data_IF_467306668362
#
_entry.id   IF_467306668362
#
_cell.length_a   1.000
_cell.length_b   1.000
_cell.length_c   1.000
_cell.angle_alpha   90.00
_cell.angle_beta   90.00
_cell.angle_gamma   90.00
#
_symmetry.space_group_name_H-M   'P 1'
#
loop_
_entity.id
_entity.type
_entity.pdbx_description
1 polymer ?
#
# COMPACT_ATOMS: atom_id res chain seq x y z
N UNK A 1 98.70 -1.63 17.18
CA UNK A 1 98.35 -2.19 18.29
C UNK A 1 96.78 -2.26 18.05
N UNK A 2 96.32 -3.81 18.05
CA UNK A 2 94.89 -4.25 17.12
C UNK A 2 94.09 -4.08 18.38
N UNK A 3 92.85 -3.42 17.54
CA UNK A 3 91.45 -3.25 18.15
C UNK A 3 90.78 -4.56 17.24
N UNK A 4 90.09 -5.26 18.02
CA UNK A 4 89.53 -6.54 17.88
C UNK A 4 88.07 -6.15 17.66
N UNK A 5 87.28 -5.80 16.78
CA UNK A 5 85.78 -5.07 16.24
C UNK A 5 85.41 -6.82 16.58
N UNK A 6 84.18 -6.67 17.93
CA UNK A 6 83.06 -7.79 17.84
C UNK A 6 81.93 -7.39 16.96
N UNK A 7 81.90 -8.58 16.22
CA UNK A 7 80.59 -8.70 15.29
C UNK A 7 79.44 -9.46 16.19
N UNK A 8 78.39 -8.17 15.83
CA UNK A 8 77.18 -8.50 17.11
C UNK A 8 76.20 -9.09 16.01
N UNK A 9 75.70 -10.02 16.03
CA UNK A 9 74.91 -10.95 15.19
C UNK A 9 73.70 -10.57 15.94
N UNK A 10 72.55 -9.59 15.07
CA UNK A 10 70.88 -9.56 15.03
C UNK A 10 70.35 -10.64 14.44
N UNK A 11 70.12 -11.08 15.24
CA UNK A 11 68.91 -11.94 15.12
C UNK A 11 67.33 -11.44 14.62
N UNK A 12 67.26 -11.58 13.29
CA UNK A 12 65.48 -11.14 12.96
C UNK A 12 64.48 -12.37 13.13
N UNK A 13 63.82 -12.10 14.50
CA UNK A 13 62.65 -13.02 14.14
C UNK A 13 61.28 -12.79 13.82
N UNK A 14 61.35 -13.34 12.42
CA UNK A 14 60.41 -13.20 11.51
C UNK A 14 59.13 -13.94 12.07
N UNK A 15 57.64 -12.99 12.77
CA UNK A 15 56.86 -13.12 13.33
C UNK A 15 56.09 -13.57 12.23
N UNK A 16 55.46 -14.80 11.59
CA UNK A 16 54.84 -14.86 10.62
C UNK A 16 53.38 -14.72 11.38
N UNK A 17 52.37 -13.56 10.84
CA UNK A 17 51.13 -13.20 11.46
C UNK A 17 50.23 -14.14 10.61
N UNK A 18 49.76 -15.39 10.46
CA UNK A 18 48.78 -15.85 9.74
C UNK A 18 47.33 -15.40 10.06
N UNK A 19 47.20 -14.52 8.94
CA UNK A 19 45.69 -13.44 8.46
C UNK A 19 44.76 -14.90 8.42
N UNK A 20 44.45 -15.73 9.48
CA UNK A 20 43.50 -16.43 9.04
C UNK A 20 42.03 -15.53 8.65
N UNK A 21 41.53 -15.25 7.35
CA UNK A 21 40.83 -14.68 7.15
C UNK A 21 39.34 -15.65 7.11
N UNK A 22 38.96 -14.68 8.13
CA UNK A 22 37.00 -15.22 9.09
C UNK A 22 36.38 -14.87 7.67
N UNK A 23 36.27 -15.57 6.58
CA UNK A 23 35.22 -15.35 5.42
C UNK A 23 33.86 -14.90 6.48
N UNK A 24 33.65 -13.86 6.82
CA UNK A 24 32.10 -13.34 7.15
C UNK A 24 31.54 -13.88 5.75
N UNK A 25 30.70 -14.71 5.59
CA UNK A 25 29.72 -14.57 4.65
C UNK A 25 28.61 -13.27 5.47
N UNK A 26 28.91 -12.21 5.13
CA UNK A 26 27.22 -11.44 5.34
C UNK A 26 26.43 -11.89 5.22
N UNK A 27 24.76 -12.67 5.62
CA UNK A 27 23.78 -13.24 4.62
C UNK A 27 23.45 -12.50 3.32
N UNK A 28 23.39 -13.38 2.15
CA UNK A 28 22.60 -12.61 1.18
C UNK A 28 21.39 -12.27 1.55
N UNK A 29 20.70 -10.89 1.29
CA UNK A 29 19.40 -10.98 1.97
C UNK A 29 18.29 -11.52 1.57
N UNK A 30 17.50 -12.27 2.21
CA UNK A 30 16.27 -13.08 1.48
C UNK A 30 15.62 -12.53 0.49
N UNK A 31 15.61 -12.78 -0.69
CA UNK A 31 14.87 -12.56 -1.51
C UNK A 31 13.55 -12.19 -1.39
N UNK A 32 13.35 -11.04 -1.29
CA UNK A 32 11.91 -10.49 -0.80
C UNK A 32 10.76 -11.56 -1.85
N UNK A 33 9.66 -12.17 -1.70
CA UNK A 33 8.83 -12.85 -2.05
C UNK A 33 7.56 -12.38 -2.49
N UNK A 34 6.89 -13.09 -3.71
CA UNK A 34 5.31 -12.33 -4.19
C UNK A 34 4.42 -13.20 -4.21
N UNK A 35 3.21 -13.31 -3.36
CA UNK A 35 2.47 -14.43 -3.30
C UNK A 35 1.30 -13.72 -4.44
N UNK A 36 0.13 -13.99 -5.46
CA UNK A 36 -0.98 -13.69 -6.13
C UNK A 36 -2.30 -15.06 -5.79
N UNK A 37 -2.88 -14.71 -5.10
CA UNK A 37 -3.94 -15.35 -4.78
C UNK A 37 -5.28 -15.33 -5.42
N UNK A 38 -5.82 -16.09 -6.47
CA UNK A 38 -6.99 -15.43 -7.35
C UNK A 38 -8.20 -16.00 -6.35
N UNK A 39 -8.43 -14.96 -4.93
CA UNK A 39 -9.85 -15.85 -4.46
C UNK A 39 -10.93 -15.47 -5.10
N UNK A 40 -11.19 -15.05 -6.58
CA UNK A 40 -12.00 -14.86 -7.04
C UNK A 40 -12.70 -16.34 -7.97
N UNK A 41 -11.77 -17.08 -7.39
CA UNK A 41 -12.02 -18.49 -8.29
C UNK A 41 -12.64 -19.12 -6.80
N UNK A 42 -12.84 -18.86 -5.98
CA UNK A 42 -13.92 -19.52 -4.58
C UNK A 42 -14.82 -18.82 -4.34
N UNK A 43 -15.17 -17.65 -5.39
CA UNK A 43 -16.34 -16.67 -4.86
C UNK A 43 -17.47 -17.97 -6.00
N UNK A 44 -16.76 -18.14 -6.93
CA UNK A 44 -18.08 -19.08 -7.70
C UNK A 44 -18.49 -20.59 -7.14
N UNK A 45 -17.65 -20.99 -5.39
CA UNK A 45 -17.95 -21.50 -5.08
C UNK A 45 -19.12 -21.44 -4.24
N UNK A 46 -19.02 -20.12 -3.46
CA UNK A 46 -19.99 -18.97 -2.56
C UNK A 46 -21.68 -19.21 -3.96
N UNK A 47 -21.11 -18.66 -5.75
CA UNK A 47 -22.46 -18.43 -6.34
C UNK A 47 -23.19 -19.82 -6.66
N UNK A 48 -22.48 -20.96 -6.85
CA UNK A 48 -23.07 -22.29 -7.01
C UNK A 48 -23.69 -22.55 -5.58
N UNK A 49 -23.36 -22.58 -4.33
CA UNK A 49 -23.58 -23.19 -3.19
C UNK A 49 -25.07 -22.29 -3.04
N UNK A 50 -25.04 -20.76 -3.56
CA UNK A 50 -26.47 -19.85 -3.35
C UNK A 50 -27.26 -20.31 -4.39
N UNK A 51 -26.97 -20.59 -5.51
CA UNK A 51 -27.67 -21.29 -6.40
C UNK A 51 -28.71 -22.83 -6.32
N UNK A 52 -27.63 -23.45 -5.57
CA UNK A 52 -28.45 -24.61 -4.76
C UNK A 52 -29.27 -24.61 -3.50
N UNK A 53 -29.36 -23.61 -3.01
CA UNK A 53 -29.80 -23.76 -2.05
C UNK A 53 -31.36 -23.00 -2.06
N UNK A 54 -32.63 -23.38 -1.95
CA UNK A 54 -33.78 -23.12 -1.98
C UNK A 54 -34.15 -21.81 -1.66
N UNK A 55 -33.84 -20.95 -0.09
CA UNK A 55 -33.74 -20.21 0.85
C UNK A 55 -31.81 -19.68 1.21
N UNK A 56 -30.93 -18.95 0.52
CA UNK A 56 -29.43 -19.06 1.04
C UNK A 56 -29.24 -18.03 1.74
N UNK A 57 -29.03 -17.93 2.58
CA UNK A 57 -28.24 -17.55 3.85
C UNK A 57 -26.73 -17.15 2.94
N UNK A 58 -27.21 -16.03 2.16
CA UNK A 58 -25.73 -15.14 1.29
C UNK A 58 -24.71 -14.78 2.13
N UNK A 59 -24.93 -14.67 3.60
CA UNK A 59 -23.58 -13.91 4.51
C UNK A 59 -22.90 -15.05 4.92
N UNK A 60 -23.97 -16.15 5.28
CA UNK A 60 -23.34 -17.55 5.86
C UNK A 60 -22.47 -17.72 4.90
N UNK A 61 -22.98 -17.91 3.69
CA UNK A 61 -22.15 -18.77 2.70
C UNK A 61 -21.09 -18.49 2.05
N UNK A 62 -20.68 -16.61 1.99
CA UNK A 62 -19.90 -16.11 1.64
C UNK A 62 -18.34 -15.96 3.02
N UNK A 63 -19.57 -15.91 4.04
CA UNK A 63 -18.34 -16.78 5.40
C UNK A 63 -17.94 -17.65 4.87
N UNK A 64 -18.34 -18.39 4.76
CA UNK A 64 -17.77 -20.26 4.65
C UNK A 64 -17.07 -20.36 3.36
N UNK A 65 -17.55 -20.04 2.30
CA UNK A 65 -16.67 -20.24 0.55
C UNK A 65 -15.77 -19.24 0.39
N UNK A 66 -15.51 -17.88 0.93
CA UNK A 66 -14.70 -16.73 0.85
C UNK A 66 -14.17 -16.59 1.66
N UNK A 67 -14.42 -16.03 2.66
CA UNK A 67 -13.81 -15.01 3.99
C UNK A 67 -12.98 -16.27 4.71
N UNK A 68 -13.93 -17.02 5.56
CA UNK A 68 -12.92 -18.36 6.57
C UNK A 68 -11.60 -18.56 5.62
N UNK A 69 -11.87 -19.22 4.03
CA UNK A 69 -10.29 -20.15 3.85
C UNK A 69 -9.81 -18.86 3.46
N UNK A 70 -9.57 -17.93 3.18
CA UNK A 70 -8.85 -17.23 2.56
C UNK A 70 -8.15 -15.92 4.10
N UNK A 71 -8.82 -15.88 4.97
CA UNK A 71 -8.44 -14.34 5.75
C UNK A 71 -7.38 -14.63 6.42
N UNK A 72 -6.72 -15.84 6.94
CA UNK A 72 -5.81 -15.49 7.53
C UNK A 72 -4.41 -15.44 6.23
N UNK A 73 -4.89 -16.00 4.94
CA UNK A 73 -3.84 -15.48 3.66
C UNK A 73 -3.60 -13.87 3.49
N UNK A 74 -4.96 -13.67 3.68
CA UNK A 74 -5.35 -12.25 2.63
C UNK A 74 -5.08 -11.19 3.50
N UNK A 75 -5.56 -11.38 5.05
CA UNK A 75 -5.58 -10.27 6.02
C UNK A 75 -4.71 -10.61 6.99
N UNK A 76 -4.26 -11.58 7.17
CA UNK A 76 -3.36 -12.33 8.68
C UNK A 76 -4.51 -12.02 9.83
N UNK A 77 -4.28 -12.30 11.08
CA UNK A 77 -4.58 -12.45 12.11
C UNK A 77 -4.87 -11.74 12.84
N UNK A 78 -3.75 -9.94 12.22
CA UNK A 78 -4.10 -9.49 13.46
C UNK A 78 -5.20 -8.25 13.30
N UNK A 79 -5.57 -8.51 12.14
CA UNK A 79 -6.55 -7.30 11.66
C UNK A 79 -7.77 -7.97 11.34
N UNK A 80 -9.06 -7.76 11.88
CA UNK A 80 -10.68 -7.72 11.48
C UNK A 80 -11.55 -6.45 11.41
N UNK A 81 -11.93 -6.85 9.95
CA UNK A 81 -12.34 -4.97 9.92
C UNK A 81 -13.84 -5.50 10.94
N UNK A 82 -14.16 -4.06 11.41
CA UNK A 82 -15.54 -4.16 11.86
C UNK A 82 -16.79 -4.68 11.39
N UNK A 83 -17.84 -6.04 11.55
CA UNK A 83 -19.37 -6.09 11.26
C UNK A 83 -19.54 -4.83 10.23
N UNK A 84 -20.31 -5.31 9.08
CA UNK A 84 -21.17 -4.31 7.98
C UNK A 84 -19.47 -3.85 7.28
N UNK A 85 -18.46 -4.26 7.34
CA UNK A 85 -17.94 -3.51 6.40
C UNK A 85 -17.84 -4.02 4.67
N UNK A 86 -17.06 -3.70 3.73
CA UNK A 86 -17.45 -4.24 2.39
C UNK A 86 -17.11 -5.40 2.27
N UNK A 87 -16.17 -6.02 3.12
CA UNK A 87 -15.80 -7.61 2.93
C UNK A 87 -16.71 -8.70 3.51
N UNK A 88 -17.31 -8.52 4.10
CA UNK A 88 -18.96 -9.20 5.26
C UNK A 88 -19.88 -9.38 4.07
N UNK A 89 -19.92 -7.97 3.73
CA UNK A 89 -21.53 -7.72 2.67
C UNK A 89 -21.75 -8.72 1.55
N UNK A 90 -22.76 -9.76 1.74
CA UNK A 90 -22.99 -10.72 0.86
C UNK A 90 -23.70 -9.67 -0.63
N UNK A 91 -22.89 -10.47 -1.98
CA UNK A 91 -23.14 -9.97 -2.87
C UNK A 91 -24.45 -10.66 -3.13
N UNK A 92 -25.28 -10.14 -4.11
CA UNK A 92 -26.87 -10.42 -4.48
C UNK A 92 -26.94 -10.94 -6.10
N UNK A 93 -26.24 -9.34 -6.48
CA UNK A 93 -26.28 -10.05 -7.95
C UNK A 93 -25.32 -11.29 -8.68
N UNK A 94 -25.62 -12.24 -8.22
CA UNK A 94 -24.92 -13.42 -8.44
C UNK A 94 -24.55 -13.95 -9.82
N UNK A 95 -25.25 -13.27 -10.88
CA UNK A 95 -25.25 -13.74 -12.76
C UNK A 95 -23.98 -12.31 -12.55
N UNK A 96 -24.18 -11.13 -12.37
CA UNK A 96 -23.39 -10.08 -12.71
C UNK A 96 -21.87 -10.67 -12.57
N UNK A 97 -21.80 -10.78 -10.99
CA UNK A 97 -20.84 -11.41 -10.01
C UNK A 97 -19.67 -12.68 -10.70
N UNK A 98 -20.37 -14.02 -11.64
CA UNK A 98 -20.13 -14.67 -11.94
C UNK A 98 -19.68 -13.86 -13.35
N UNK A 99 -20.15 -13.03 -14.28
CA UNK A 99 -19.21 -12.71 -15.42
C UNK A 99 -18.41 -11.56 -15.05
N UNK A 100 -17.75 -11.21 -13.71
CA UNK A 100 -16.52 -10.61 -13.66
C UNK A 100 -15.45 -11.60 -13.70
N UNK A 101 -16.04 -12.41 -12.71
CA UNK A 101 -14.88 -13.64 -12.34
C UNK A 101 -14.24 -13.96 -13.57
N UNK A 102 -15.54 -14.49 -14.71
CA UNK A 102 -14.89 -14.74 -16.10
C UNK A 102 -13.66 -14.09 -16.73
N UNK A 103 -14.28 -12.88 -16.96
CA UNK A 103 -13.29 -11.63 -17.53
C UNK A 103 -12.12 -11.81 -16.54
N UNK A 104 -12.16 -11.72 -15.32
CA UNK A 104 -10.61 -11.97 -14.28
C UNK A 104 -9.77 -13.37 -14.77
N UNK A 105 -10.84 -14.59 -14.66
CA UNK A 105 -10.12 -15.94 -15.33
C UNK A 105 -9.54 -15.72 -16.98
N UNK A 106 -9.72 -14.93 -17.67
CA UNK A 106 -9.35 -14.71 -18.72
C UNK A 106 -8.14 -13.90 -19.10
N UNK A 107 -8.30 -12.77 -18.08
CA UNK A 107 -7.18 -12.08 -17.62
C UNK A 107 -5.99 -12.50 -17.50
N UNK A 108 -4.92 -11.55 -17.41
CA UNK A 108 -3.40 -11.64 -17.48
C UNK A 108 -2.98 -10.70 -15.82
N UNK A 109 -4.29 -11.08 -15.04
CA UNK A 109 -4.28 -10.06 -13.80
C UNK A 109 -3.23 -10.54 -12.73
N UNK A 110 -3.19 -11.60 -12.55
CA UNK A 110 -2.29 -12.17 -11.54
C UNK A 110 -0.56 -11.70 -11.98
N UNK A 111 0.08 -12.05 -13.11
CA UNK A 111 1.18 -11.78 -13.78
C UNK A 111 1.58 -9.85 -13.94
N UNK A 112 0.13 -9.18 -14.14
CA UNK A 112 0.41 -7.64 -13.57
C UNK A 112 0.53 -7.30 -12.75
N UNK A 113 -0.01 -8.02 -11.58
CA UNK A 113 0.09 -7.66 -10.25
C UNK A 113 1.61 -7.97 -9.56
N UNK A 114 2.11 -8.92 -9.93
CA UNK A 114 2.90 -9.39 -9.59
C UNK A 114 4.51 -8.53 -10.45
N UNK A 115 4.02 -8.52 -11.49
CA UNK A 115 5.15 -7.24 -11.79
C UNK A 115 5.18 -6.13 -11.66
N UNK A 116 3.92 -5.60 -10.58
CA UNK A 116 3.94 -4.48 -10.20
C UNK A 116 4.61 -4.33 -8.85
N UNK A 117 4.07 -5.32 -8.54
CA UNK A 117 5.00 -5.74 -6.94
C UNK A 117 6.64 -5.60 -7.10
N UNK A 118 6.92 -6.41 -8.49
CA UNK A 118 8.42 -6.44 -8.44
C UNK A 118 9.29 -5.20 -8.67
N UNK A 119 8.50 -4.25 -9.24
CA UNK A 119 8.41 -3.37 -9.69
C UNK A 119 8.60 -1.93 -8.24
N UNK A 120 7.74 -2.29 -7.41
CA UNK A 120 7.88 -1.59 -6.51
C UNK A 120 8.95 -1.65 -5.31
N UNK A 121 9.20 -3.20 -5.21
CA UNK A 121 10.34 -3.53 -4.54
C UNK A 121 11.77 -3.09 -4.98
N UNK A 122 11.58 -2.75 -6.31
CA UNK A 122 13.02 -2.03 -7.02
C UNK A 122 13.44 -0.85 -6.47
N UNK A 123 12.32 0.07 -6.17
CA UNK A 123 12.59 1.08 -5.21
C UNK A 123 12.75 1.09 -3.84
N UNK A 124 11.48 0.34 -3.24
CA UNK A 124 11.63 0.46 -1.69
C UNK A 124 11.08 -0.87 -1.25
N UNK A 125 12.33 -1.29 -0.57
CA UNK A 125 12.15 -2.60 0.44
C UNK A 125 10.87 -2.60 1.03
N UNK A 126 10.53 -3.80 1.25
CA UNK A 126 9.27 -4.08 1.85
C UNK A 126 9.05 -5.57 1.93
N UNK A 127 8.34 -6.56 2.88
CA UNK A 127 8.14 -7.46 3.79
C UNK A 127 7.60 -8.27 2.25
N UNK A 128 7.82 -9.19 2.64
CA UNK A 128 7.29 -10.64 1.48
C UNK A 128 5.47 -10.37 1.57
N UNK A 129 5.01 -10.03 0.75
CA UNK A 129 3.65 -9.41 -0.06
C UNK A 129 2.88 -10.88 -0.67
N UNK A 130 1.64 -10.53 -0.38
CA UNK A 130 0.52 -11.69 -0.84
C UNK A 130 -0.54 -10.96 -1.39
N UNK A 131 -0.74 -10.65 -2.33
CA UNK A 131 -2.31 -10.07 -3.06
C UNK A 131 -3.25 -11.01 -3.01
N UNK A 132 -4.45 -10.98 -2.64
CA UNK A 132 -5.29 -11.62 -2.98
C UNK A 132 -6.47 -10.73 -4.11
N UNK A 133 -7.02 -11.35 -4.83
CA UNK A 133 -7.45 -10.85 -5.86
C UNK A 133 -9.15 -11.05 -5.51
N UNK A 134 -9.85 -10.46 -5.77
CA UNK A 134 -11.21 -10.75 -5.02
C UNK A 134 -12.44 -9.84 -6.36
N UNK A 135 -13.21 -10.31 -6.66
CA UNK A 135 -14.30 -9.91 -7.90
C UNK A 135 -15.13 -8.58 -6.94
N UNK A 136 -14.99 -7.53 -7.25
CA UNK A 136 -15.71 -6.34 -6.35
C UNK A 136 -17.62 -6.57 -6.30
N UNK A 137 -18.35 -6.03 -5.35
CA UNK A 137 -19.47 -6.46 -5.76
C UNK A 137 -19.72 -5.77 -6.93
N UNK A 138 -20.86 -6.09 -7.97
CA UNK A 138 -21.45 -5.62 -9.44
C UNK A 138 -21.94 -4.55 -8.96
N UNK A 139 -22.62 -4.13 -7.79
CA UNK A 139 -23.36 -2.50 -7.21
C UNK A 139 -22.39 -1.92 -7.05
N UNK A 140 -21.24 -1.76 -6.56
CA UNK A 140 -20.46 -1.03 -6.01
C UNK A 140 -19.98 0.02 -6.84
N UNK A 141 -20.98 1.28 -7.63
CA UNK A 141 -20.73 2.26 -8.50
C UNK A 141 -19.63 2.96 -8.50
N UNK A 142 -18.66 2.78 -7.22
CA UNK A 142 -17.75 3.87 -6.33
C UNK A 142 -16.65 2.94 -7.13
N UNK A 143 -16.58 2.02 -6.90
CA UNK A 143 -15.28 1.33 -7.71
C UNK A 143 -15.70 1.19 -8.90
N UNK A 144 -16.48 1.20 -9.64
CA UNK A 144 -16.75 1.26 -11.12
C UNK A 144 -16.50 3.26 -11.55
N UNK A 145 -17.11 3.65 -11.02
CA UNK A 145 -17.56 5.06 -11.33
C UNK A 145 -16.32 5.99 -11.40
N UNK A 146 -15.39 6.10 -9.91
CA UNK A 146 -14.73 6.67 -9.26
C UNK A 146 -13.27 6.12 -9.09
N UNK A 147 -13.30 4.32 -8.94
CA UNK A 147 -11.94 3.92 -8.91
C UNK A 147 -11.33 3.03 -11.18
N UNK A 148 -12.29 3.37 -11.56
CA UNK A 148 -11.86 2.89 -12.97
C UNK A 148 -12.03 1.52 -12.55
N UNK A 149 -12.71 1.10 -11.57
CA UNK A 149 -12.92 -0.53 -11.50
C UNK A 149 -11.99 -1.21 -10.71
N UNK A 150 -11.17 -0.52 -9.77
CA UNK A 150 -9.74 -1.52 -9.28
C UNK A 150 -9.90 -0.68 -7.83
N UNK A 151 -9.92 -1.40 -6.69
CA UNK A 151 -9.63 -0.90 -5.51
C UNK A 151 -8.62 -1.48 -4.86
N UNK A 152 -7.90 -0.99 -4.45
CA UNK A 152 -6.77 -2.04 -2.85
C UNK A 152 -6.89 -1.39 -1.35
N UNK A 153 -6.17 -2.52 -1.10
CA UNK A 153 -6.56 -2.46 0.59
C UNK A 153 -5.53 -2.95 1.86
N UNK A 154 -4.57 -2.54 2.15
CA UNK A 154 -3.32 -2.47 2.62
C UNK A 154 -3.79 -3.16 4.23
N UNK A 155 -3.94 -4.25 4.94
CA UNK A 155 -4.45 -5.02 5.85
C UNK A 155 -3.37 -5.66 6.70
N UNK A 156 -1.81 -4.30 6.64
CA UNK A 156 -1.01 -4.99 6.94
C UNK A 156 0.21 -4.70 6.75
N UNK A 157 1.56 -5.78 7.27
CA UNK A 157 2.59 -5.75 6.40
C UNK A 157 2.98 -6.87 5.78
N UNK A 158 2.69 -7.07 3.85
CA UNK A 158 2.82 -7.85 3.26
C UNK A 158 1.20 -8.43 2.90
N UNK A 159 0.19 -7.67 3.47
CA UNK A 159 -0.93 -7.73 3.45
C UNK A 159 -1.78 -7.48 2.44
N UNK A 160 -2.45 -7.45 1.03
CA UNK A 160 -3.24 -6.42 0.21
C UNK A 160 -4.00 -7.20 -0.38
N UNK A 161 -5.43 -6.47 -0.23
CA UNK A 161 -6.59 -7.04 -0.84
C UNK A 161 -7.01 -6.36 -2.27
N UNK A 162 -7.27 -7.05 -3.59
CA UNK A 162 -7.55 -6.01 -4.65
C UNK A 162 -8.50 -6.27 -4.92
N UNK A 163 -9.74 -5.57 -5.00
CA UNK A 163 -11.04 -5.33 -5.34
C UNK A 163 -11.12 -5.23 -6.83
N UNK A 164 -11.35 -5.96 -7.88
CA UNK A 164 -11.58 -5.88 -9.35
C UNK A 164 -12.90 -5.69 -9.73
N UNK A 165 -13.70 -4.59 -10.42
CA UNK A 165 -14.86 -5.33 -11.12
C UNK A 165 -14.46 -4.12 -12.85
N UNK A 166 -14.29 -5.65 -13.85
CA UNK A 166 -13.67 -5.10 -14.82
C UNK A 166 -14.67 -3.59 -16.10
N UNK A 167 -14.21 -2.87 -15.81
CA UNK A 167 -14.61 -1.06 -16.05
C UNK A 167 -13.56 -1.20 -17.40
N UNK A 168 -13.89 -0.32 -18.61
CA UNK A 168 -13.22 -0.12 -19.74
C UNK A 168 -11.69 0.85 -19.44
N UNK A 169 -10.63 -0.01 -19.56
CA UNK A 169 -9.37 0.51 -19.40
C UNK A 169 -8.73 0.60 -18.03
N UNK A 170 -9.39 -0.55 -16.87
CA UNK A 170 -9.20 -1.14 -15.37
C UNK A 170 -7.82 -1.74 -15.84
N UNK A 171 -7.18 -2.34 -16.48
CA UNK A 171 -5.91 -2.82 -16.17
C UNK A 171 -4.98 -1.50 -16.42
N UNK A 172 -4.49 -1.11 -16.88
CA UNK A 172 -4.01 0.19 -16.52
C UNK A 172 -4.08 0.64 -15.25
N UNK A 173 -4.88 0.55 -14.34
CA UNK A 173 -4.70 1.23 -13.20
C UNK A 173 -4.24 0.21 -12.05
N UNK A 174 -4.38 -1.34 -12.55
CA UNK A 174 -3.95 -2.28 -11.20
C UNK A 174 -2.77 -1.87 -10.72
N UNK A 175 -1.43 -1.74 -12.31
CA UNK A 175 -0.41 -1.32 -11.56
C UNK A 175 0.05 -0.25 -10.67
N UNK A 176 -0.59 0.70 -10.88
CA UNK A 176 -1.12 2.14 -9.66
C UNK A 176 -1.12 1.42 -8.60
N UNK A 177 -2.43 1.21 -8.21
CA UNK A 177 -2.90 0.52 -7.36
C UNK A 177 -2.08 -0.22 -6.39
N UNK A 178 -1.82 -1.20 -7.09
CA UNK A 178 -0.72 -2.09 -6.43
C UNK A 178 0.83 -1.26 -5.91
N UNK A 179 1.03 -0.73 -6.39
CA UNK A 179 2.30 0.47 -5.89
C UNK A 179 2.13 1.02 -4.61
N UNK A 180 0.76 2.05 -4.81
CA UNK A 180 0.02 2.61 -4.06
C UNK A 180 -0.07 1.47 -1.80
N UNK A 181 -0.67 0.31 -2.68
CA UNK A 181 -0.73 -0.37 -1.55
C UNK A 181 0.70 -1.03 -1.04
N UNK A 182 1.10 -1.57 -1.97
CA UNK A 182 2.71 -1.76 -1.87
C UNK A 182 3.50 -0.65 -0.62
N UNK A 183 3.40 0.43 -1.00
CA UNK A 183 3.79 1.22 0.02
C UNK A 183 3.48 1.67 1.42
N UNK A 184 2.08 1.58 1.26
CA UNK A 184 1.56 1.25 2.58
C UNK A 184 2.19 -0.29 3.76
N UNK A 185 2.15 -1.13 2.59
CA UNK A 185 2.50 -2.46 2.83
C UNK A 185 3.80 -2.44 4.12
N UNK A 186 5.05 -1.57 3.16
CA UNK A 186 6.06 -1.29 3.53
C UNK A 186 6.45 -0.59 4.85
N UNK A 187 5.41 0.50 4.64
CA UNK A 187 5.62 1.44 5.80
C UNK A 187 4.61 0.86 6.90
N UNK A 188 4.07 -0.11 7.05
CA UNK A 188 3.33 -0.72 8.28
C UNK A 188 4.78 -1.93 9.09
N UNK A 189 5.12 -2.41 8.10
CA UNK A 189 5.85 -3.70 8.69
C UNK A 189 6.96 -3.20 9.22
N UNK A 190 7.30 -1.17 9.27
CA UNK A 190 8.70 -0.73 9.65
C UNK A 190 8.39 0.15 10.73
N UNK A 191 6.78 0.93 10.83
CA UNK A 191 6.29 2.37 11.64
C UNK A 191 5.11 1.48 12.31
N UNK A 192 3.96 0.82 12.19
CA UNK A 192 2.66 0.25 12.77
C UNK A 192 3.01 -0.10 14.18
N UNK A 193 2.34 0.59 14.99
CA UNK A 193 1.99 0.08 16.30
C UNK A 193 0.52 -0.22 16.54
N UNK A 194 0.62 -1.04 17.07
CA UNK A 194 -1.05 -1.28 16.91
C UNK A 194 -2.21 -0.34 17.96
N UNK A 195 -1.64 0.15 19.00
CA UNK A 195 -2.17 1.38 19.99
C UNK A 195 -2.36 2.45 19.55
N UNK A 196 -1.66 2.80 18.33
CA UNK A 196 -1.46 4.51 17.36
C UNK A 196 -2.81 4.77 17.19
N UNK A 197 -3.62 5.45 18.07
CA UNK A 197 -4.66 5.98 17.09
C UNK A 197 -4.24 7.22 16.39
N UNK A 198 -4.11 7.14 14.86
CA UNK A 198 -3.67 7.93 13.68
C UNK A 198 -4.84 9.07 13.39
N UNK A 199 -3.90 10.50 13.67
CA UNK A 199 -4.59 11.88 13.50
C UNK A 199 -5.07 12.08 12.36
N UNK A 200 -5.82 13.14 12.61
CA UNK A 200 -6.33 13.60 10.40
C UNK A 200 -4.83 13.49 9.95
N UNK A 201 -3.77 14.27 10.23
CA UNK A 201 -2.82 15.15 9.18
C UNK A 201 -2.21 13.41 8.99
N UNK A 202 -1.80 12.54 10.22
CA UNK A 202 -1.10 11.13 9.71
C UNK A 202 -1.79 10.43 8.67
N UNK A 203 -3.33 10.64 8.53
CA UNK A 203 -3.50 10.30 7.74
C UNK A 203 -3.12 10.38 6.21
N UNK A 204 -3.78 11.86 6.20
CA UNK A 204 -3.47 12.68 4.80
C UNK A 204 -1.84 12.15 4.10
N UNK A 205 -1.01 12.52 5.53
CA UNK A 205 0.50 11.86 4.72
C UNK A 205 0.45 10.64 4.32
N UNK A 206 0.08 9.67 5.22
CA UNK A 206 -0.05 8.21 4.87
C UNK A 206 -0.53 7.59 3.47
N UNK A 207 -1.66 8.48 3.09
CA UNK A 207 -2.06 8.49 1.71
C UNK A 207 -1.20 9.05 0.51
N UNK A 208 -1.00 10.27 0.95
CA UNK A 208 -0.15 11.06 0.02
C UNK A 208 1.59 10.55 -0.02
N UNK A 209 2.01 9.50 0.87
CA UNK A 209 3.13 9.33 0.29
C UNK A 209 3.13 8.12 0.00
N UNK A 210 1.65 7.31 -0.24
CA UNK A 210 1.36 6.06 -0.89
C UNK A 210 1.68 6.51 -2.67
N UNK A 211 0.59 7.66 -2.86
CA UNK A 211 0.10 8.28 -4.13
C UNK A 211 1.10 8.50 -4.67
N UNK A 212 2.62 9.62 -3.60
CA UNK A 212 3.86 10.48 -4.14
C UNK A 212 4.69 8.93 -4.90
N UNK A 213 4.69 7.60 -4.06
CA UNK A 213 5.35 6.72 -4.72
C UNK A 213 5.04 6.18 -5.86
N UNK A 214 3.70 5.46 -6.11
CA UNK A 214 2.54 4.88 -7.16
C UNK A 214 2.76 5.83 -8.38
N UNK A 215 3.25 7.18 -8.30
CA UNK A 215 3.65 8.18 -9.77
C UNK A 215 4.47 8.05 -9.55
N UNK A 216 5.74 8.25 -8.99
CA UNK A 216 7.29 7.92 -9.05
C UNK A 216 7.53 6.58 -9.97
N UNK A 217 6.88 5.91 -9.72
CA UNK A 217 6.90 4.47 -10.54
C UNK A 217 6.04 4.32 -11.83
N UNK A 218 5.22 5.13 -11.89
CA UNK A 218 4.02 5.14 -13.06
C UNK A 218 3.62 7.28 -12.98
N UNK A 219 4.49 7.47 -13.39
CA UNK A 219 4.69 9.35 -14.00
C UNK A 219 3.72 9.34 -14.82
N UNK A 220 3.28 8.83 -15.74
CA UNK A 220 2.41 9.12 -17.53
C UNK A 220 0.92 8.59 -16.36
N UNK A 221 0.38 8.12 -15.41
CA UNK A 221 -0.92 7.71 -14.88
C UNK A 221 -1.48 9.11 -14.18
N UNK A 222 -2.96 9.79 -14.92
CA UNK A 222 -3.59 11.03 -14.77
C UNK A 222 -4.58 10.18 -13.53
N UNK A 223 -3.94 10.77 -12.56
CA UNK A 223 -4.56 9.88 -11.40
C UNK A 223 -5.86 10.85 -11.02
N UNK A 224 -7.29 11.12 -10.74
CA UNK A 224 -7.98 11.82 -10.59
C UNK A 224 -8.28 12.35 -8.83
N UNK A 225 -7.67 11.67 -7.98
CA UNK A 225 -7.74 11.53 -7.15
C UNK A 225 -6.84 12.83 -6.13
N UNK A 226 -5.63 12.72 -6.84
CA UNK A 226 -4.37 13.38 -6.29
C UNK A 226 -4.37 14.89 -7.28
N UNK A 227 -5.23 15.39 -7.97
CA UNK A 227 -5.63 16.82 -8.29
C UNK A 227 -7.20 16.88 -8.36
N UNK A 228 -7.86 16.97 -7.48
CA UNK A 228 -9.21 16.81 -7.41
C UNK A 228 -9.93 18.28 -7.07
N UNK A 229 -9.12 19.03 -6.53
CA UNK A 229 -9.80 20.45 -6.35
C UNK A 229 -8.75 21.44 -7.12
N UNK A 230 -9.37 22.32 -7.23
CA UNK A 230 -9.17 23.80 -7.36
C UNK A 230 -8.71 24.26 -6.36
N UNK A 231 -7.34 25.53 -7.03
CA UNK A 231 -6.50 25.81 -5.94
C UNK A 231 -7.56 26.48 -4.98
N UNK A 232 -8.47 27.14 -5.29
CA UNK A 232 -9.45 27.66 -4.25
C UNK A 232 -9.78 26.60 -3.33
N UNK A 233 -10.49 25.55 -3.79
CA UNK A 233 -11.21 24.72 -2.85
C UNK A 233 -9.97 24.23 -1.97
N UNK A 234 -8.83 23.60 -2.73
CA UNK A 234 -7.55 23.27 -1.98
C UNK A 234 -6.81 24.34 -0.37
N UNK A 235 -6.78 25.30 -1.02
CA UNK A 235 -7.13 26.37 0.35
C UNK A 235 -8.17 26.22 1.47
N UNK A 236 -9.15 26.67 0.73
CA UNK A 236 -10.90 26.46 1.76
C UNK A 236 -10.49 25.05 2.74
N UNK A 237 -10.28 24.17 2.21
CA UNK A 237 -10.50 22.89 2.82
C UNK A 237 -8.75 22.85 3.85
N UNK A 238 -7.84 23.27 3.30
CA UNK A 238 -6.61 22.77 3.80
C UNK A 238 -6.72 24.20 5.11
N UNK A 239 -7.77 25.08 5.39
CA UNK A 239 -7.88 26.02 6.43
C UNK A 239 -8.46 25.14 7.44
N UNK A 240 -9.90 24.53 7.12
CA UNK A 240 -10.66 23.58 8.04
C UNK A 240 -9.59 22.50 8.82
N UNK A 241 -8.61 21.60 7.41
CA UNK A 241 -8.11 21.12 8.15
C UNK A 241 -6.90 21.39 9.52
N UNK A 242 -6.78 22.78 9.07
CA UNK A 242 -5.47 23.13 9.67
C UNK A 242 -6.06 22.79 11.34
N UNK A 243 -7.48 23.41 11.54
CA UNK A 243 -8.16 23.27 13.14
C UNK A 243 -8.43 21.69 13.39
N UNK A 244 -8.70 21.06 12.33
CA UNK A 244 -8.93 19.67 12.88
C UNK A 244 -7.82 18.79 12.83
N UNK A 245 -6.92 19.24 12.39
CA UNK A 245 -5.86 18.12 12.00
C UNK A 245 -5.45 16.78 13.28
N UNK A 246 -5.34 17.38 14.42
CA UNK A 246 -5.53 16.52 15.34
C UNK A 246 -6.70 15.42 16.13
N UNK A 247 -7.35 15.33 14.99
CA UNK A 247 -8.63 15.25 15.46
C UNK A 247 -8.18 12.90 15.02
N UNK A 248 -8.72 12.39 16.14
CA UNK A 248 -8.61 10.78 15.75
C UNK A 248 -9.89 10.60 15.40
N UNK A 249 -10.88 11.41 15.80
CA UNK A 249 -12.46 10.96 15.25
C UNK A 249 -12.81 9.98 13.75
N UNK A 250 -12.99 8.77 13.61
CA UNK A 250 -12.90 8.70 12.07
C UNK A 250 -13.61 8.96 11.31
N UNK A 251 -15.23 9.61 11.95
CA UNK A 251 -15.85 10.24 11.41
C UNK A 251 -16.01 12.14 10.56
N UNK A 252 -14.54 11.99 11.16
CA UNK A 252 -14.14 13.48 10.96
C UNK A 252 -12.59 13.25 9.50
N UNK A 253 -12.42 12.54 10.14
CA UNK A 253 -10.71 12.10 8.78
C UNK A 253 -11.72 11.42 7.53
N UNK A 254 -12.84 10.17 7.91
CA UNK A 254 -13.51 9.49 6.74
C UNK A 254 -14.10 10.76 5.75
N UNK A 255 -14.34 11.87 6.66
CA UNK A 255 -15.05 13.17 5.99
C UNK A 255 -13.88 13.98 5.11
N UNK A 256 -13.23 14.22 5.62
CA UNK A 256 -12.09 15.12 4.31
C UNK A 256 -11.22 13.74 3.78
N UNK A 257 -11.34 12.53 4.44
CA UNK A 257 -10.31 11.77 3.48
C UNK A 257 -11.18 11.73 1.95
N UNK A 258 -12.64 11.07 2.16
CA UNK A 258 -13.07 10.78 0.87
C UNK A 258 -13.95 11.74 0.45
N UNK A 259 -14.67 12.32 1.57
CA UNK A 259 -15.32 13.76 1.04
C UNK A 259 -16.83 13.52 0.03
N UNK A 260 -17.22 14.63 -0.30
CA UNK A 260 -18.70 13.83 -1.43
C UNK A 260 -19.67 14.50 -0.82
N UNK A 261 -19.48 15.54 0.38
CA UNK A 261 -20.84 16.24 0.59
C UNK A 261 -20.69 17.92 0.27
N UNK A 262 -21.50 19.03 0.42
CA UNK A 262 -21.48 20.04 0.05
C UNK A 262 -20.66 21.16 0.51
N UNK A 263 -19.58 20.41 2.01
CA UNK A 263 -18.73 20.94 2.28
C UNK A 263 -17.58 20.73 1.70
N UNK A 264 -17.33 19.46 1.68
CA UNK A 264 -15.67 18.98 1.69
C UNK A 264 -15.98 18.07 0.14
N UNK A 265 -15.28 18.52 -0.99
CA UNK A 265 -15.02 17.85 -1.89
C UNK A 265 -14.73 16.57 -1.78
N UNK A 266 -15.56 15.84 -3.21
CA UNK A 266 -14.70 14.55 -2.78
C UNK A 266 -13.05 14.30 -3.70
N UNK A 267 -12.42 13.29 -2.82
CA UNK A 267 -11.10 13.16 -2.49
C UNK A 267 -10.48 14.29 -1.57
N UNK A 268 -10.73 15.04 -1.10
CA UNK A 268 -10.01 16.29 -0.80
C UNK A 268 -9.14 15.73 0.38
N UNK A 269 -8.98 14.40 1.09
CA UNK A 269 -7.28 14.25 1.81
C UNK A 269 -6.51 13.58 0.69
N UNK A 270 -7.00 13.14 0.02
CA UNK A 270 -5.79 12.31 -0.99
C UNK A 270 -4.89 13.41 -1.93
N UNK A 271 -5.97 15.03 -2.27
CA UNK A 271 -5.66 15.67 -3.27
C UNK A 271 -4.26 15.98 -2.12
N UNK A 272 -5.38 16.64 -0.60
CA UNK A 272 -4.28 17.52 0.02
C UNK A 272 -3.14 16.79 0.45
N UNK A 273 -3.00 15.74 0.46
CA UNK A 273 -1.90 14.78 0.85
C UNK A 273 -0.93 14.20 0.23
N UNK A 274 -1.34 14.40 -0.97
CA UNK A 274 -0.73 14.55 -2.16
C UNK A 274 0.17 15.57 -2.10
N UNK A 275 -0.36 16.42 -2.71
CA UNK A 275 0.18 18.04 -1.87
C UNK A 275 1.22 18.26 -1.35
N UNK A 276 1.11 17.71 0.27
CA UNK A 276 1.90 18.01 1.36
C UNK A 276 3.10 17.61 0.87
N UNK A 277 3.31 16.08 0.31
CA UNK A 277 4.10 14.96 0.13
C UNK A 277 5.00 15.73 -1.33
N UNK A 278 4.30 16.18 -2.13
CA UNK A 278 4.80 16.99 -3.28
C UNK A 278 5.85 18.24 -3.48
N UNK A 279 4.92 18.86 -2.54
CA UNK A 279 5.77 20.27 -1.61
C UNK A 279 7.59 19.68 -0.95
N UNK A 280 7.08 18.94 0.29
CA UNK A 280 7.82 18.44 0.47
C UNK A 280 9.23 17.91 -0.42
N UNK A 281 9.26 17.53 -1.35
CA UNK A 281 9.99 16.52 -2.66
C UNK A 281 10.36 17.79 -3.57
N UNK A 282 9.77 18.64 -3.68
CA UNK A 282 10.00 20.22 -4.70
C UNK A 282 11.16 20.65 -3.76
N UNK A 283 11.16 21.29 -2.09
CA UNK A 283 12.28 21.42 -1.29
C UNK A 283 13.30 20.87 -0.95
N UNK A 284 13.04 19.28 -1.39
CA UNK A 284 14.26 18.20 -1.01
C UNK A 284 14.61 17.45 -1.77
N UNK A 285 15.15 17.72 -3.38
CA UNK A 285 15.21 16.94 -4.38
C UNK A 285 16.16 15.67 -4.59
N UNK A 286 16.35 15.74 -3.56
CA UNK A 286 17.57 15.04 -2.72
C UNK A 286 17.68 13.56 -2.09
N UNK A 287 16.27 14.02 -1.51
CA UNK A 287 15.47 12.77 -0.58
C UNK A 287 15.38 11.71 -1.24
N UNK A 288 16.07 10.63 -0.76
CA UNK A 288 15.29 9.73 -1.61
C UNK A 288 14.09 9.11 -1.02
N UNK A 289 13.46 7.71 -1.45
CA UNK A 289 12.54 7.26 -0.83
C UNK A 289 12.20 6.85 0.19
N UNK A 290 13.16 6.17 0.81
CA UNK A 290 13.54 5.60 2.24
C UNK A 290 13.00 6.60 3.37
N UNK A 291 14.00 7.62 3.23
CA UNK A 291 14.09 9.14 3.86
C UNK A 291 12.45 9.85 4.15
N UNK A 292 11.80 10.10 3.32
CA UNK A 292 10.77 10.62 3.15
C UNK A 292 9.22 9.32 3.71
N UNK A 293 9.99 8.17 3.25
CA UNK A 293 8.86 7.40 3.93
C UNK A 293 9.13 7.24 5.67
N UNK A 294 10.23 7.67 5.30
CA UNK A 294 10.38 7.45 7.45
C UNK A 294 10.41 8.74 8.16
N UNK A 295 9.89 9.33 7.53
CA UNK A 295 9.96 10.96 8.36
C UNK A 295 8.65 10.63 8.97
N UNK A 296 8.76 11.74 10.26
CA UNK A 296 7.71 11.65 10.89
C UNK A 296 6.45 12.57 10.18
N UNK A 297 5.14 12.40 10.27
CA UNK A 297 4.32 12.71 9.53
C UNK A 297 4.14 14.35 9.79
N UNK A 298 4.40 15.15 10.70
CA UNK A 298 4.36 16.34 11.10
C UNK A 298 5.93 16.79 10.81
N UNK A 299 6.69 16.01 10.94
CA UNK A 299 8.28 16.76 10.38
C UNK A 299 8.29 16.85 8.80
N UNK A 300 7.39 16.15 8.19
CA UNK A 300 7.10 16.44 6.98
C UNK A 300 6.43 17.78 6.32
N UNK A 301 5.43 17.97 6.88
CA UNK A 301 4.19 18.40 7.19
C UNK A 301 4.87 19.87 6.96
N UNK A 302 6.28 19.83 8.31
CA UNK A 302 6.62 21.39 8.68
C UNK A 302 8.01 21.76 7.65
N UNK A 303 8.64 20.62 6.98
CA UNK A 303 9.25 20.90 6.14
C UNK A 303 8.86 20.85 4.95
N UNK A 304 7.53 20.58 4.38
CA UNK A 304 7.35 20.58 2.86
C UNK A 304 7.17 22.23 2.77
N UNK A 305 7.06 22.83 3.62
CA UNK A 305 6.70 24.45 3.60
C UNK A 305 5.16 24.72 2.86
N UNK A 306 4.10 23.40 3.15
CA UNK A 306 2.63 23.31 2.35
C UNK A 306 1.71 24.39 3.21
N UNK A 307 1.00 25.37 2.51
CA UNK A 307 0.44 26.35 3.06
C UNK A 307 -1.23 26.39 2.39
N UNK A 308 -1.34 25.15 1.57
CA UNK A 308 -2.60 24.68 1.25
C UNK A 308 -2.84 25.32 -0.31
N UNK A 309 -1.97 25.00 -0.71
CA UNK A 309 -1.55 25.70 -2.15
C UNK A 309 -0.59 24.74 -2.99
N UNK A 310 -0.09 23.36 -3.54
CA UNK A 310 0.89 23.11 -4.42
C UNK A 310 1.31 24.15 -5.71
#
# INVERSE_FOLDING_TARGET
MKDMGRLSLTIILIILFGLTSCNYSTPTPEEQTFSVVPVYEDMLAYINAAREAEDPDLEALLEMYVLEPNWETCAGNEYRPPPGSIFDKPIQNLDALEEIIHQLQKSDIEKVVKAALQKSAQKLEGPDTTVCIIAADPSNWFIQEKMHGVNGWTFGAGKIILQVNPAPGWKNWVPYIIAHEYHHSAWTDRYYQLDDQETLIENLVFEGRADSFAHIIYPHMEVPWVNALSAEEEQVQWEKIQNEGETTNTLVKTRFMVGGDQSTPTWTGYTIGYHIVQSYLDSHPQADIETWTTLPPQDLLEQSGYQGIH
#
